data_IF_781850740146
#
_entry.id   IF_781850740146
#
_cell.length_a   1.000
_cell.length_b   1.000
_cell.length_c   1.000
_cell.angle_alpha   90.00
_cell.angle_beta   90.00
_cell.angle_gamma   90.00
#
_symmetry.space_group_name_H-M   'P 1'
#
loop_
_entity.id
_entity.type
_entity.pdbx_description
1 polymer ?
#
# COMPACT_ATOMS: atom_id res chain seq x y z
N UNK A 1 16.54 4.00 4.20
CA UNK A 1 17.19 3.22 5.32
C UNK A 1 16.55 2.21 4.16
N UNK A 2 15.80 1.75 3.30
CA UNK A 2 16.24 0.18 2.71
C UNK A 2 17.27 -0.26 1.90
N UNK A 3 16.71 -1.25 2.11
CA UNK A 3 18.14 -2.78 1.29
C UNK A 3 17.51 -3.03 0.04
N UNK A 4 18.19 -3.64 -0.47
CA UNK A 4 17.76 -4.15 -2.14
C UNK A 4 16.72 -5.65 -1.81
N UNK A 5 16.64 -6.10 -0.72
CA UNK A 5 15.86 -7.27 -0.34
C UNK A 5 14.48 -6.40 -0.07
N UNK A 6 14.72 -5.16 0.55
CA UNK A 6 13.23 -4.50 0.51
C UNK A 6 12.51 -4.07 -0.27
N UNK A 7 13.77 -3.60 -1.57
CA UNK A 7 12.97 -3.29 -2.93
C UNK A 7 12.68 -4.71 -3.77
N UNK A 8 12.84 -5.43 -3.05
CA UNK A 8 12.16 -6.78 -4.22
C UNK A 8 11.41 -7.44 -3.59
N UNK A 9 11.05 -7.62 -1.78
CA UNK A 9 9.66 -7.52 -1.44
C UNK A 9 8.65 -6.41 -1.42
N UNK A 10 8.99 -5.17 -2.07
CA UNK A 10 7.78 -4.44 -2.53
C UNK A 10 7.32 -4.74 -3.86
N UNK A 11 8.54 -4.64 -4.75
CA UNK A 11 8.39 -5.14 -6.18
C UNK A 11 7.00 -6.72 -6.31
N UNK A 12 7.86 -7.51 -5.35
CA UNK A 12 6.84 -8.99 -5.57
C UNK A 12 5.24 -8.61 -5.25
N UNK A 13 5.11 -7.58 -3.95
CA UNK A 13 3.97 -7.28 -3.60
C UNK A 13 3.26 -6.70 -4.75
N UNK A 14 3.56 -5.88 -5.27
CA UNK A 14 2.87 -4.92 -6.83
C UNK A 14 2.50 -6.17 -7.80
N UNK A 15 3.44 -6.87 -8.41
CA UNK A 15 3.39 -8.11 -8.92
C UNK A 15 1.99 -9.21 -8.56
N UNK A 16 2.16 -9.26 -7.29
CA UNK A 16 0.57 -9.96 -6.49
C UNK A 16 -0.41 -9.38 -7.03
N UNK A 17 -0.45 -7.87 -6.02
CA UNK A 17 -1.94 -6.86 -6.80
C UNK A 17 -2.09 -6.92 -7.60
N UNK A 18 -1.24 -6.93 -8.81
CA UNK A 18 -1.35 -6.59 -10.44
C UNK A 18 -2.31 -7.22 -11.00
N UNK A 19 -1.16 -8.69 -10.83
CA UNK A 19 -2.07 -10.50 -11.53
C UNK A 19 -3.25 -10.55 -10.67
N UNK A 20 -3.50 -10.18 -9.33
CA UNK A 20 -4.93 -10.51 -9.09
C UNK A 20 -5.86 -9.73 -9.89
N UNK A 21 -5.70 -7.87 -9.88
CA UNK A 21 -6.01 -7.27 -10.86
C UNK A 21 -6.37 -7.67 -12.18
N UNK A 22 -5.65 -8.05 -12.66
CA UNK A 22 -5.69 -8.44 -14.38
C UNK A 22 -5.83 -9.87 -14.65
N UNK A 23 -6.49 -10.51 -13.27
CA UNK A 23 -7.55 -11.26 -13.37
C UNK A 23 -9.31 -11.24 -12.80
N UNK A 24 -9.25 -10.09 -12.74
CA UNK A 24 -10.70 -9.46 -12.09
C UNK A 24 -10.74 -9.62 -10.67
N UNK A 25 -9.83 -9.83 -9.98
CA UNK A 25 -9.71 -9.79 -8.21
C UNK A 25 -9.31 -8.28 -8.33
N UNK A 26 -9.64 -7.94 -6.86
CA UNK A 26 -9.50 -6.77 -5.91
C UNK A 26 -7.84 -6.51 -5.65
N UNK A 27 -6.92 -7.29 -5.66
CA UNK A 27 -5.16 -6.66 -5.16
C UNK A 27 -5.30 -7.25 -3.62
N UNK A 28 -6.54 -7.33 -2.94
CA UNK A 28 -6.33 -7.54 -1.39
C UNK A 28 -4.87 -7.90 -0.60
N UNK A 29 -4.67 -8.80 -1.37
CA UNK A 29 -3.09 -9.41 -0.68
C UNK A 29 -2.08 -9.27 -0.66
N UNK A 30 -1.96 -8.35 -2.20
CA UNK A 30 -1.10 -7.45 -2.84
C UNK A 30 -0.85 -6.10 -2.18
N UNK A 31 -1.93 -5.63 -1.90
CA UNK A 31 -2.16 -4.63 -1.53
C UNK A 31 -1.66 -4.67 0.61
N UNK A 32 -1.64 -5.54 1.21
CA UNK A 32 -1.43 -5.73 2.63
C UNK A 32 -0.36 -6.12 2.51
N UNK A 33 0.10 -7.12 1.78
CA UNK A 33 1.82 -7.51 1.43
C UNK A 33 2.63 -5.98 1.25
N UNK A 34 2.46 -4.99 0.22
CA UNK A 34 3.15 -3.96 0.14
C UNK A 34 3.04 -2.77 1.44
N UNK A 35 2.12 -3.10 2.12
CA UNK A 35 2.09 -1.73 3.17
C UNK A 35 3.53 -2.41 4.57
N UNK A 36 3.14 -3.76 4.34
CA UNK A 36 4.19 -4.86 5.24
C UNK A 36 5.61 -4.55 4.95
N UNK A 37 5.91 -4.44 3.67
CA UNK A 37 7.09 -4.71 2.87
C UNK A 37 7.66 -2.81 2.94
N UNK A 38 6.66 -2.12 2.44
CA UNK A 38 7.17 -0.73 3.05
C UNK A 38 7.33 -0.55 4.39
N UNK A 39 6.48 -0.79 5.41
CA UNK A 39 6.71 -0.34 7.28
C UNK A 39 8.19 -1.63 7.26
N UNK A 40 8.42 -2.87 6.89
CA UNK A 40 9.99 -3.23 7.19
C UNK A 40 10.87 -2.43 6.61
N UNK A 41 10.85 -1.86 5.59
CA UNK A 41 12.02 -1.13 4.67
C UNK A 41 12.21 -0.01 5.87
N UNK A 42 11.67 0.73 6.62
CA UNK A 42 12.19 1.56 7.56
C UNK A 42 12.65 1.07 8.77
N UNK A 43 12.99 -0.19 8.30
CA UNK A 43 13.78 -0.84 10.04
C UNK A 43 13.60 -0.23 11.21
N UNK A 44 12.34 -0.08 11.92
CA UNK A 44 11.89 0.47 12.86
C UNK A 44 11.02 -0.45 13.53
N UNK A 45 11.70 -1.07 14.67
CA UNK A 45 10.78 -2.33 15.43
C UNK A 45 9.21 -1.64 15.64
N UNK A 46 9.65 -0.27 16.49
CA UNK A 46 7.99 0.78 16.90
C UNK A 46 7.04 0.69 15.88
N UNK A 47 7.58 0.87 14.45
CA UNK A 47 6.54 1.24 13.29
C UNK A 47 6.34 -0.19 13.03
N UNK A 48 6.78 -1.04 12.64
CA UNK A 48 6.12 -2.31 12.44
C UNK A 48 4.90 -2.64 13.66
N UNK A 49 5.60 -2.77 14.62
CA UNK A 49 4.36 -3.41 15.48
C UNK A 49 3.37 -2.66 15.50
N UNK A 50 2.88 -0.99 15.43
CA UNK A 50 1.80 -0.10 15.37
C UNK A 50 1.32 -0.36 13.93
N UNK A 51 1.97 -0.95 13.08
CA UNK A 51 1.55 -0.87 11.59
C UNK A 51 0.60 -2.57 11.25
N UNK A 52 1.16 -3.54 12.27
CA UNK A 52 0.79 -4.93 12.49
C UNK A 52 -0.82 -4.40 13.27
N UNK A 53 -0.93 -3.81 14.07
CA UNK A 53 -1.89 -3.58 14.93
C UNK A 53 -3.07 -3.21 13.82
N UNK A 54 -2.24 -2.07 13.46
CA UNK A 54 -3.70 -1.00 12.52
C UNK A 54 -3.76 -2.04 11.44
N UNK A 55 -3.56 -2.51 10.46
CA UNK A 55 -3.67 -3.38 9.39
C UNK A 55 -4.80 -4.78 9.73
N UNK A 56 -5.17 -5.32 11.13
CA UNK A 56 -5.91 -5.89 11.06
C UNK A 56 -7.46 -5.02 11.44
N UNK A 57 -7.12 -3.95 11.90
CA UNK A 57 -8.00 -2.76 12.34
C UNK A 57 -9.05 -2.06 11.09
N UNK A 58 -7.88 -1.92 10.40
CA UNK A 58 -8.27 -1.31 8.97
C UNK A 58 -8.44 -2.25 7.60
N UNK A 59 -8.85 -3.81 7.98
CA UNK A 59 -8.82 -4.45 7.12
C UNK A 59 -10.14 -4.65 6.28
N UNK A 60 -10.66 -4.36 7.03
CA UNK A 60 -12.42 -4.21 6.49
C UNK A 60 -12.56 -3.20 5.69
N UNK A 61 -12.35 -2.14 6.19
CA UNK A 61 -12.26 -0.90 5.65
C UNK A 61 -11.64 -0.69 4.27
N UNK A 62 -10.46 -1.46 4.05
CA UNK A 62 -9.82 -1.61 2.83
C UNK A 62 -10.02 -2.27 1.79
N UNK A 63 -10.75 -3.79 2.05
CA UNK A 63 -11.81 -4.16 1.59
C UNK A 63 -13.16 -3.31 0.55
N UNK A 64 -13.57 -2.53 1.50
CA UNK A 64 -14.92 -1.90 1.31
C UNK A 64 -13.85 -0.50 0.22
N UNK A 65 -13.21 -0.47 0.51
CA UNK A 65 -12.15 0.61 -0.54
C UNK A 65 -12.04 0.01 -2.04
N UNK A 66 -11.23 -0.98 -1.85
CA UNK A 66 -11.07 -1.79 -3.15
C UNK A 66 -11.89 -2.45 -3.90
N UNK A 67 -13.32 -2.88 -3.52
CA UNK A 67 -14.81 -2.97 -3.90
C UNK A 67 -15.01 -2.32 -4.73
N UNK A 68 -14.87 -1.00 -5.08
CA UNK A 68 -15.07 0.75 -5.78
C UNK A 68 -14.99 0.43 -7.49
N UNK A 69 -15.67 0.28 -7.97
CA UNK A 69 -14.92 0.72 -9.50
C UNK A 69 -13.95 1.63 -9.47
N UNK A 70 -13.08 1.08 -10.36
CA UNK A 70 -11.33 1.48 -10.40
C UNK A 70 -11.00 1.50 -9.70
N UNK A 71 -11.19 1.47 -8.33
CA UNK A 71 -10.46 1.56 -7.24
C UNK A 71 -9.38 0.57 -7.24
N UNK A 72 -9.46 -0.49 -7.63
CA UNK A 72 -7.84 -1.29 -7.29
C UNK A 72 -6.67 -0.81 -8.20
N UNK A 73 -7.24 -0.39 -9.24
CA UNK A 73 -6.56 -0.13 -10.55
C UNK A 73 -5.47 1.28 -10.04
N UNK A 74 -6.42 2.60 -9.58
CA UNK A 74 -6.23 3.47 -8.98
C UNK A 74 -4.87 3.45 -7.51
N UNK A 75 -5.19 2.51 -6.59
CA UNK A 75 -4.58 1.86 -5.95
C UNK A 75 -3.27 1.28 -6.04
N UNK A 76 -3.35 0.57 -7.08
CA UNK A 76 -1.86 -0.15 -7.37
C UNK A 76 -0.78 1.29 -7.82
N UNK A 77 -2.01 1.97 -8.94
CA UNK A 77 -1.01 3.51 -8.95
C UNK A 77 -0.03 3.76 -8.46
N UNK A 78 -0.96 4.42 -7.04
CA UNK A 78 -0.56 4.74 -5.86
C UNK A 78 0.50 4.58 -5.37
N UNK A 79 0.33 2.72 -4.89
CA UNK A 79 0.99 2.13 -5.01
C UNK A 79 3.21 2.17 -5.53
N UNK A 80 2.70 2.10 -6.89
CA UNK A 80 3.56 2.39 -7.94
C UNK A 80 4.31 3.59 -7.71
N UNK A 81 4.08 4.61 -7.26
CA UNK A 81 4.86 6.73 -7.21
C UNK A 81 4.91 5.96 -5.78
N UNK A 82 4.56 5.17 -4.86
CA UNK A 82 5.43 5.24 -3.33
C UNK A 82 6.69 4.24 -3.46
N UNK A 83 6.81 3.07 -4.37
CA UNK A 83 8.11 2.26 -4.44
C UNK A 83 9.17 3.15 -5.34
N UNK A 84 8.38 3.71 -6.59
CA UNK A 84 9.24 4.74 -6.74
C UNK A 84 10.16 5.68 -6.38
N UNK A 85 9.84 6.52 -5.44
CA UNK A 85 10.30 7.48 -4.67
C UNK A 85 11.15 6.64 -3.49
N UNK A 86 10.72 5.28 -2.72
CA UNK A 86 11.62 4.76 -2.13
C UNK A 86 12.55 4.42 -2.47
N UNK A 87 12.53 3.73 -3.50
CA UNK A 87 13.91 3.30 -4.46
C UNK A 87 14.97 4.91 -4.89
N UNK A 88 13.94 5.78 -5.34
CA UNK A 88 14.73 6.66 -5.12
C UNK A 88 15.48 7.67 -3.84
N UNK A 89 14.80 6.94 -2.93
CA UNK A 89 15.45 7.35 -1.43
C UNK A 89 15.13 8.56 -1.61
N UNK A 90 13.71 9.15 -1.93
CA UNK A 90 13.15 10.26 -1.60
C UNK A 90 12.10 9.98 -0.35
N UNK A 91 12.65 10.51 0.56
CA UNK A 91 12.09 10.54 2.48
C UNK A 91 10.56 11.20 1.79
N UNK A 92 10.88 13.04 1.44
CA UNK A 92 9.89 13.41 1.32
C UNK A 92 8.90 12.99 -0.11
N UNK A 93 9.02 12.60 -0.83
CA UNK A 93 8.08 11.68 -2.28
C UNK A 93 7.44 10.76 -1.88
N UNK A 94 8.04 9.91 -1.04
CA UNK A 94 7.95 8.69 -0.66
C UNK A 94 6.60 9.31 0.75
N UNK A 95 6.34 9.91 1.35
CA UNK A 95 5.68 9.96 2.39
C UNK A 95 4.46 10.93 1.76
N UNK A 96 4.94 11.84 0.51
CA UNK A 96 3.83 12.73 0.01
C UNK A 96 2.85 11.31 -0.44
N UNK A 97 3.64 10.67 -1.54
CA UNK A 97 2.75 9.96 -2.58
C UNK A 97 2.02 8.77 -1.71
N UNK A 98 1.96 8.46 -0.76
CA UNK A 98 1.40 7.75 0.75
C UNK A 98 0.85 8.36 1.29
N UNK A 99 0.29 9.89 1.48
CA UNK A 99 -0.72 10.57 2.19
C UNK A 99 -1.50 10.84 0.91
N UNK A 100 -1.43 10.66 -0.20
CA UNK A 100 -2.12 11.01 -1.31
C UNK A 100 -2.94 9.61 -1.40
N UNK A 101 -2.00 8.70 -1.70
CA UNK A 101 -2.43 7.37 -1.31
C UNK A 101 -3.95 7.37 -0.13
N UNK A 102 -3.18 7.45 0.85
CA UNK A 102 -4.57 7.39 1.91
C UNK A 102 -5.44 7.70 1.68
N UNK A 103 -5.74 9.52 1.39
CA UNK A 103 -6.34 10.34 0.77
C UNK A 103 -7.06 10.11 0.06
N UNK A 104 -6.98 9.61 -1.15
CA UNK A 104 -7.56 8.72 -1.83
C UNK A 104 -8.40 7.61 -1.77
N UNK A 105 -7.56 6.67 -1.14
CA UNK A 105 -8.67 5.43 -0.63
C UNK A 105 -9.73 5.58 0.42
N UNK A 106 -9.33 6.32 1.12
CA UNK A 106 -10.18 6.54 2.31
C UNK A 106 -11.21 7.48 2.12
N UNK A 107 -11.25 8.22 0.29
CA UNK A 107 -12.59 8.55 0.26
C UNK A 107 -13.85 7.54 -0.20
N UNK A 108 -14.29 6.86 0.96
CA UNK A 108 -15.42 6.21 0.94
C UNK A 108 -16.72 6.41 1.59
N UNK A 109 -17.78 6.13 0.90
CA UNK A 109 -18.77 6.40 1.35
C UNK A 109 -19.02 6.70 3.00
N UNK A 110 -18.85 5.42 3.68
CA UNK A 110 -18.74 5.20 5.00
C UNK A 110 -17.83 5.86 6.49
N UNK A 111 -17.03 6.96 5.73
CA UNK A 111 -16.22 7.79 6.10
C UNK A 111 -16.88 9.34 5.75
N UNK A 112 -17.88 9.33 4.87
CA UNK A 112 -17.96 10.52 4.84
C UNK A 112 -19.47 11.18 6.07
N UNK A 113 -19.01 11.13 7.43
CA UNK A 113 -19.79 11.86 8.05
C UNK A 113 -19.21 13.07 8.59
#
# INVERSE_FOLDING_TARGET
RRTDADLDAIDDALEVMARSIDSGGQGVDGDERFHAAVTAAGHSRLLARLMSEISDLVRETRIQSLSQPGRPKDSLAGHRRIAEAIRAGDEHGAAGAMRDHVAMVSDVALLRD
#
